data_IF_100556965613
#
_entry.id   IF_100556965613
#
_cell.length_a   1.000
_cell.length_b   1.000
_cell.length_c   1.000
_cell.angle_alpha   90.00
_cell.angle_beta   90.00
_cell.angle_gamma   90.00
#
_symmetry.space_group_name_H-M   'P 1'
#
loop_
_entity.id
_entity.type
_entity.pdbx_description
1 polymer ?
#
# COMPACT_ATOMS: atom_id res chain seq x y z
N UNK A 1 -27.80 20.48 -4.00
CA UNK A 1 -27.16 20.59 -3.00
C UNK A 1 -26.36 19.23 -2.55
N UNK A 2 -28.05 18.82 -1.67
CA UNK A 2 -27.82 17.82 -1.16
C UNK A 2 -27.34 16.37 -1.86
N UNK A 3 -27.82 16.26 -3.36
CA UNK A 3 -26.68 14.79 -4.29
C UNK A 3 -25.44 14.83 -3.77
N UNK A 4 -24.97 16.38 -4.73
CA UNK A 4 -23.50 16.46 -4.49
C UNK A 4 -22.60 16.41 -3.07
N UNK A 5 -23.44 16.52 -2.23
CA UNK A 5 -23.01 16.39 -1.04
C UNK A 5 -22.89 15.05 -0.55
N UNK A 6 -24.31 14.61 -0.73
CA UNK A 6 -24.19 12.94 -0.58
C UNK A 6 -22.74 12.22 -1.33
N UNK A 7 -22.51 12.66 -2.58
CA UNK A 7 -22.03 11.88 -3.49
C UNK A 7 -19.99 11.78 -3.03
N UNK A 8 -19.86 13.02 -2.61
CA UNK A 8 -18.55 13.40 -2.47
C UNK A 8 -18.16 12.60 -1.26
N UNK A 9 -19.45 12.58 0.04
CA UNK A 9 -19.31 11.79 1.15
C UNK A 9 -18.64 10.63 1.12
N UNK A 10 -19.76 9.85 0.22
CA UNK A 10 -19.96 8.34 0.21
C UNK A 10 -18.56 8.17 -0.92
N UNK A 11 -18.30 8.85 -2.00
CA UNK A 11 -16.89 8.71 -2.55
C UNK A 11 -15.60 8.83 -2.06
N UNK A 12 -15.58 9.64 -0.76
CA UNK A 12 -14.36 9.55 -0.02
C UNK A 12 -14.41 8.46 1.06
N UNK A 13 -15.79 8.22 1.16
CA UNK A 13 -15.65 7.07 2.51
C UNK A 13 -15.33 6.05 1.51
N UNK A 14 -15.31 5.69 0.47
CA UNK A 14 -14.89 4.64 -0.12
C UNK A 14 -14.07 4.26 -0.48
N UNK A 15 -13.27 5.47 -1.06
CA UNK A 15 -11.70 5.40 -1.40
C UNK A 15 -10.75 5.81 0.11
N UNK A 16 -11.29 5.88 1.31
CA UNK A 16 -10.59 5.37 2.04
C UNK A 16 -10.74 4.10 2.57
N UNK A 17 -11.76 3.74 2.42
CA UNK A 17 -11.83 1.96 2.76
C UNK A 17 -10.99 1.57 1.87
N UNK A 18 -10.42 1.98 0.66
CA UNK A 18 -9.84 1.24 -0.20
C UNK A 18 -8.23 1.32 0.01
N UNK A 19 -8.21 2.58 0.27
CA UNK A 19 -7.00 2.93 0.92
C UNK A 19 -6.27 2.36 2.66
N UNK A 20 -7.63 2.36 3.13
CA UNK A 20 -6.90 0.93 4.16
C UNK A 20 -6.78 -0.59 3.59
N UNK A 21 -7.87 -0.87 2.92
CA UNK A 21 -7.25 -2.20 2.23
C UNK A 21 -6.19 -2.77 1.60
N UNK A 22 -5.69 -1.45 1.26
CA UNK A 22 -4.44 -1.32 0.31
C UNK A 22 -3.24 -1.25 1.51
N UNK A 23 -3.12 -0.25 2.41
CA UNK A 23 -2.32 -0.26 3.55
C UNK A 23 -2.17 -1.64 4.59
N UNK A 24 -3.33 -2.47 4.62
CA UNK A 24 -3.16 -3.89 5.16
C UNK A 24 -2.49 -4.82 4.27
N UNK A 25 -3.03 -4.98 2.40
CA UNK A 25 -1.95 -5.77 2.12
C UNK A 25 -0.67 -5.14 1.84
N UNK A 26 0.03 -4.09 2.13
CA UNK A 26 1.05 -3.78 2.28
C UNK A 26 1.85 -4.02 3.40
N UNK A 27 1.00 -3.90 4.43
CA UNK A 27 1.54 -4.32 5.38
C UNK A 27 1.91 -5.90 6.11
N UNK A 28 0.96 -6.88 4.97
CA UNK A 28 0.97 -8.35 5.33
C UNK A 28 2.33 -8.26 4.13
N UNK A 29 2.12 -7.76 3.07
CA UNK A 29 3.67 -7.96 2.18
C UNK A 29 5.09 -7.78 2.85
N UNK A 30 4.58 -6.71 3.70
CA UNK A 30 6.03 -6.41 4.48
C UNK A 30 6.23 -7.11 5.36
N UNK A 31 5.11 -7.89 6.15
CA UNK A 31 5.21 -8.90 7.59
C UNK A 31 6.30 -10.08 6.84
N UNK A 32 5.90 -10.85 5.59
CA UNK A 32 6.08 -11.51 4.99
C UNK A 32 7.50 -11.53 4.52
N UNK A 33 7.78 -10.52 3.70
CA UNK A 33 9.33 -10.17 3.89
C UNK A 33 10.26 -10.07 5.02
N UNK A 34 9.85 -9.44 5.78
CA UNK A 34 10.73 -9.32 7.32
C UNK A 34 10.77 -10.64 7.84
N UNK A 35 9.83 -12.35 7.70
CA UNK A 35 10.45 -13.26 7.81
C UNK A 35 11.12 -14.49 7.07
N UNK A 36 11.62 -13.79 5.76
CA UNK A 36 12.37 -13.99 5.14
C UNK A 36 13.64 -13.58 4.67
N UNK A 37 13.88 -11.94 5.16
CA UNK A 37 14.92 -11.41 5.27
C UNK A 37 16.14 -11.81 6.58
N UNK A 38 17.08 -11.55 6.14
CA UNK A 38 18.35 -12.27 7.70
C UNK A 38 18.13 -10.42 8.45
N UNK A 39 18.42 -11.13 9.43
CA UNK A 39 18.28 -9.82 10.06
C UNK A 39 19.83 -9.45 10.13
N UNK A 40 19.99 -7.80 10.26
CA UNK A 40 20.77 -6.90 10.06
C UNK A 40 21.04 -6.73 9.09
N UNK A 41 20.42 -6.81 7.79
CA UNK A 41 20.55 -6.07 6.31
C UNK A 41 19.70 -4.62 6.70
N UNK A 42 20.10 -3.90 5.71
CA UNK A 42 19.88 -2.62 5.21
C UNK A 42 18.07 -2.74 4.87
N UNK A 43 17.59 -4.16 3.73
CA UNK A 43 16.85 -4.88 3.64
C UNK A 43 15.70 -4.82 4.78
N UNK A 44 15.97 -5.56 6.24
CA UNK A 44 15.34 -5.42 7.15
C UNK A 44 14.45 -4.36 7.99
N UNK A 45 15.33 -3.05 8.04
CA UNK A 45 15.51 -2.03 8.74
C UNK A 45 14.05 -1.37 7.29
N UNK A 46 14.37 -1.62 6.07
CA UNK A 46 13.13 -0.86 5.18
C UNK A 46 11.81 -2.13 5.26
N UNK A 47 11.81 -2.95 5.60
CA UNK A 47 10.02 -3.47 6.33
C UNK A 47 9.76 -3.46 7.37
N UNK A 48 10.84 -3.39 8.57
CA UNK A 48 10.49 -2.53 9.76
C UNK A 48 9.33 -1.17 9.56
N UNK A 49 10.18 0.22 8.58
CA UNK A 49 9.34 1.42 8.68
C UNK A 49 8.65 1.32 7.63
N UNK A 50 8.73 0.14 6.74
CA UNK A 50 7.01 0.20 6.05
C UNK A 50 5.86 -0.63 6.71
N UNK A 51 6.18 -1.49 7.82
CA UNK A 51 5.25 -1.68 8.54
C UNK A 51 4.46 -0.60 9.31
N UNK A 52 5.86 0.21 10.21
CA UNK A 52 5.17 1.48 10.78
C UNK A 52 4.45 2.31 10.10
N UNK A 53 5.43 2.70 9.15
CA UNK A 53 4.63 3.57 7.93
C UNK A 53 2.78 3.27 7.82
N UNK A 54 2.81 2.04 7.50
CA UNK A 54 1.20 1.17 7.11
C UNK A 54 0.30 1.19 8.33
N UNK A 55 1.11 1.19 9.17
CA UNK A 55 0.04 1.28 10.33
C UNK A 55 -0.37 3.01 10.85
N UNK A 56 0.42 3.73 11.10
CA UNK A 56 0.22 4.95 10.94
C UNK A 56 -0.94 5.63 9.60
N UNK A 57 -0.89 5.16 8.61
CA UNK A 57 -1.65 5.11 7.66
C UNK A 57 -3.07 4.63 7.78
N UNK A 58 -3.06 3.29 8.18
CA UNK A 58 -4.41 2.70 9.04
C UNK A 58 -5.15 3.97 9.92
N UNK A 59 -4.34 4.27 10.76
CA UNK A 59 -5.27 5.01 12.21
C UNK A 59 -5.19 6.45 11.67
N UNK A 60 -4.36 7.17 10.18
CA UNK A 60 -5.01 8.07 9.56
C UNK A 60 -6.15 8.26 8.92
N UNK A 61 -6.58 6.98 8.45
CA UNK A 61 -7.29 6.80 7.69
C UNK A 61 -9.44 7.05 8.33
N UNK A 62 -8.58 6.33 9.48
CA UNK A 62 -9.91 6.17 10.81
C UNK A 62 -10.49 7.27 11.16
N UNK A 63 -9.39 8.16 11.25
CA UNK A 63 -9.74 9.49 11.50
C UNK A 63 -10.18 10.54 10.43
N UNK A 64 -9.64 10.34 9.36
CA UNK A 64 -10.45 11.03 7.84
C UNK A 64 -11.91 10.14 7.86
N UNK A 65 -12.35 9.27 7.85
CA UNK A 65 -13.75 8.18 7.61
C UNK A 65 -14.29 9.25 9.04
N UNK A 66 -14.17 9.37 10.20
CA UNK A 66 -14.78 10.13 11.08
C UNK A 66 -14.41 11.21 11.08
N UNK A 67 -14.23 11.97 10.56
CA UNK A 67 -13.90 13.57 10.13
C UNK A 67 -15.16 13.98 8.98
N UNK A 68 -15.29 13.14 7.85
CA UNK A 68 -16.46 13.34 7.11
C UNK A 68 -17.68 12.43 7.48
N UNK A 69 -18.02 11.36 7.98
CA UNK A 69 -19.34 11.05 8.62
C UNK A 69 -19.71 12.35 9.75
N UNK A 70 -18.63 12.89 11.21
CA UNK A 70 -19.28 14.01 11.68
C UNK A 70 -19.42 15.29 11.60
N UNK A 71 -19.23 15.62 10.10
CA UNK A 71 -18.56 16.96 9.48
C UNK A 71 -17.55 18.07 10.36
N UNK A 72 -16.57 18.24 10.97
CA UNK A 72 -15.98 18.49 11.55
C UNK A 72 -15.17 19.14 10.92
N UNK A 73 -15.02 20.03 10.70
CA UNK A 73 -13.98 21.02 9.37
C UNK A 73 -12.62 20.73 10.15
N UNK A 74 -12.02 21.07 11.52
CA UNK A 74 -11.23 21.01 12.14
C UNK A 74 -10.58 19.65 11.80
N UNK A 75 -11.12 18.71 12.06
CA UNK A 75 -10.41 16.79 11.80
C UNK A 75 -10.55 17.07 10.51
N UNK A 76 -11.11 17.57 9.40
CA UNK A 76 -10.51 16.79 8.08
C UNK A 76 -9.62 18.18 8.02
N UNK A 77 -9.27 18.91 8.50
CA UNK A 77 -8.22 20.25 8.18
C UNK A 77 -6.68 19.12 8.14
N UNK A 78 -7.07 18.88 9.77
CA UNK A 78 -5.93 17.98 10.35
C UNK A 78 -5.67 16.99 9.45
N UNK A 79 -6.36 16.10 9.01
CA UNK A 79 -6.70 15.16 8.50
C UNK A 79 -5.79 15.08 6.63
N UNK A 80 -6.14 15.81 6.02
CA UNK A 80 -5.39 16.60 4.91
C UNK A 80 -3.95 17.30 5.04
N UNK A 81 -3.69 17.75 6.40
CA UNK A 81 -2.03 17.68 6.11
C UNK A 81 -1.21 16.68 6.71
N UNK A 82 -1.98 15.36 7.28
CA UNK A 82 -1.61 13.83 7.83
C UNK A 82 -1.32 13.37 6.77
N UNK A 83 -2.11 13.31 5.62
CA UNK A 83 -2.22 12.42 4.06
C UNK A 83 -1.29 13.43 3.52
N UNK A 84 -1.13 14.80 3.40
CA UNK A 84 0.08 15.30 2.99
C UNK A 84 1.51 15.07 3.39
N UNK A 85 1.86 15.31 4.49
CA UNK A 85 2.89 14.71 5.03
C UNK A 85 3.48 13.10 4.38
N UNK A 86 2.27 12.32 4.42
CA UNK A 86 2.50 10.79 4.04
C UNK A 86 3.18 11.04 2.50
N UNK A 87 2.33 11.71 1.78
CA UNK A 87 2.63 11.58 0.09
C UNK A 87 3.89 12.35 0.10
N UNK A 88 4.16 13.13 1.05
CA UNK A 88 5.54 13.79 1.12
C UNK A 88 6.82 13.06 2.07
N UNK A 89 6.84 12.17 2.68
CA UNK A 89 7.50 10.89 2.92
C UNK A 89 7.52 9.75 2.00
N UNK A 90 6.29 9.15 1.76
CA UNK A 90 6.26 8.09 0.19
C UNK A 90 7.19 8.44 -0.88
N UNK A 91 6.97 9.85 -1.29
CA UNK A 91 7.86 10.89 -2.45
C UNK A 91 9.26 10.49 -1.81
N UNK A 92 9.70 11.42 -0.60
CA UNK A 92 11.08 11.13 -0.49
C UNK A 92 11.52 9.45 -0.30
N UNK A 93 10.82 8.61 0.00
CA UNK A 93 11.01 7.07 0.26
C UNK A 93 11.18 6.27 -1.27
N UNK A 94 10.40 6.79 -2.26
CA UNK A 94 10.60 6.18 -3.60
C UNK A 94 11.32 7.06 -4.38
N UNK A 95 11.63 7.56 -4.12
CA UNK A 95 13.09 8.85 -4.95
C UNK A 95 13.95 8.42 -4.04
N UNK A 96 14.56 7.63 -3.48
CA UNK A 96 15.60 7.00 -2.32
C UNK A 96 15.70 5.56 -2.78
N UNK A 97 14.24 4.74 -2.64
CA UNK A 97 14.48 3.17 -3.19
C UNK A 97 14.82 3.15 -4.10
N UNK A 98 14.71 4.23 -5.60
CA UNK A 98 14.59 4.19 -6.91
C UNK A 98 16.05 3.89 -7.25
N UNK A 99 16.88 5.41 -6.17
CA UNK A 99 18.08 5.13 -6.65
C UNK A 99 19.33 3.90 -5.79
N UNK A 100 18.56 3.45 -5.14
CA UNK A 100 18.73 1.98 -4.26
C UNK A 100 18.39 0.72 -4.92
N UNK A 101 17.50 0.52 -5.38
CA UNK A 101 17.02 -0.76 -6.56
C UNK A 101 18.17 -1.26 -7.62
N UNK A 102 18.36 -0.38 -8.19
CA UNK A 102 18.99 -0.05 -9.32
C UNK A 102 21.01 -0.68 -8.44
N UNK A 103 21.09 -0.08 -7.52
CA UNK A 103 22.14 -0.40 -7.06
C UNK A 103 21.80 -2.00 -6.15
N UNK A 104 20.38 -2.82 -5.54
CA UNK A 104 20.28 -3.76 -5.22
C UNK A 104 20.21 -5.11 -6.27
N UNK A 105 19.45 -4.32 -7.50
CA UNK A 105 19.69 -5.73 -8.44
C UNK A 105 21.40 -5.97 -9.05
N UNK A 106 22.03 -4.54 -8.97
CA UNK A 106 23.66 -5.28 -9.18
C UNK A 106 23.95 -6.06 -7.99
N UNK A 107 23.61 -6.20 -6.39
CA UNK A 107 23.99 -6.30 -5.57
C UNK A 107 23.37 -8.26 -5.63
N UNK A 108 22.21 -8.05 -6.04
CA UNK A 108 21.45 -9.96 -6.54
C UNK A 108 22.29 -10.05 -7.20
N UNK A 109 22.75 -9.93 -8.55
CA UNK A 109 23.65 -10.33 -9.81
C UNK A 109 24.76 -10.62 -8.97
N UNK A 110 25.56 -9.69 -8.35
CA UNK A 110 26.80 -9.63 -7.77
C UNK A 110 27.07 -10.91 -6.80
N UNK A 111 26.13 -11.27 -6.28
CA UNK A 111 25.90 -12.21 -5.07
C UNK A 111 25.66 -13.67 -5.96
N UNK A 112 25.03 -13.69 -6.90
CA UNK A 112 25.34 -14.78 -7.83
C UNK A 112 26.86 -14.99 -7.83
N UNK A 113 27.13 -14.07 -8.70
CA UNK A 113 28.46 -13.88 -9.34
C UNK A 113 29.13 -14.56 -8.32
N UNK A 114 28.98 -14.03 -7.01
CA UNK A 114 30.56 -14.33 -6.17
C UNK A 114 29.93 -15.78 -5.69
N UNK A 115 28.97 -16.34 -5.99
CA UNK A 115 28.58 -18.00 -4.97
C UNK A 115 29.12 -18.41 -6.54
N UNK A 116 28.89 -18.42 -7.63
CA UNK A 116 29.42 -19.03 -8.62
C UNK A 116 31.28 -18.77 -9.02
N UNK A 117 31.69 -17.92 -8.80
CA UNK A 117 32.93 -17.69 -8.99
C UNK A 117 33.89 -18.38 -7.15
N UNK A 118 32.83 -18.53 -6.72
CA UNK A 118 32.96 -18.86 -5.48
C UNK A 118 33.33 -20.34 -5.05
N UNK A 119 32.74 -21.10 -6.11
CA UNK A 119 32.37 -22.03 -5.87
C UNK A 119 33.62 -23.26 -5.27
N UNK A 120 34.83 -22.97 -5.96
CA UNK A 120 35.96 -23.37 -5.54
C UNK A 120 36.35 -23.48 -3.97
N UNK A 121 35.73 -22.28 -3.28
CA UNK A 121 36.39 -22.20 -1.99
C UNK A 121 35.26 -22.15 -0.88
N UNK A 122 33.92 -22.12 -1.76
CA UNK A 122 32.70 -22.36 -0.86
C UNK A 122 31.39 -22.78 -1.51
N UNK A 123 31.59 -24.17 -2.09
CA UNK A 123 30.64 -24.77 -3.12
C UNK A 123 29.57 -24.52 -2.02
N UNK A 124 29.17 -24.99 -0.50
CA UNK A 124 27.56 -24.46 -0.20
C UNK A 124 26.95 -23.17 0.08
N UNK A 125 27.40 -22.00 -0.45
CA UNK A 125 26.42 -21.16 -1.04
C UNK A 125 26.02 -20.83 -2.46
N UNK A 126 26.75 -21.79 -3.10
CA UNK A 126 25.90 -21.70 -4.36
C UNK A 126 25.05 -22.91 -4.50
N UNK A 127 25.11 -23.90 -3.73
CA UNK A 127 24.39 -25.04 -3.39
C UNK A 127 22.90 -24.46 -2.47
N UNK A 128 22.70 -23.57 -1.41
CA UNK A 128 22.44 -23.21 -0.72
C UNK A 128 21.13 -22.63 -1.61
N UNK A 129 21.85 -21.10 -2.57
CA UNK A 129 21.09 -20.65 -3.21
C UNK A 129 20.45 -21.56 -4.41
N UNK A 130 20.91 -22.40 -5.26
CA UNK A 130 20.10 -23.66 -5.88
C UNK A 130 18.98 -23.95 -5.36
N UNK A 131 19.08 -24.44 -4.03
CA UNK A 131 18.01 -25.33 -3.42
C UNK A 131 17.33 -24.24 -2.86
N UNK A 132 17.14 -22.97 -2.66
CA UNK A 132 16.57 -21.69 -1.77
C UNK A 132 15.27 -21.27 -3.33
N UNK A 133 16.05 -20.93 -4.68
CA UNK A 133 15.59 -20.59 -6.16
C UNK A 133 15.09 -21.39 -6.92
N UNK A 134 14.70 -22.82 -6.49
CA UNK A 134 14.42 -23.87 -7.34
C UNK A 134 15.45 -23.59 -9.06
N UNK A 135 16.50 -23.51 -8.68
CA UNK A 135 17.28 -23.20 -9.98
C UNK A 135 18.85 -24.17 -10.04
N UNK A 136 19.46 -24.10 -11.43
CA UNK A 136 20.50 -25.13 -11.41
C UNK A 136 21.51 -24.16 -12.47
N UNK A 137 22.70 -24.29 -11.76
CA UNK A 137 24.06 -23.25 -12.45
C UNK A 137 23.66 -22.12 -12.80
N UNK A 138 24.66 -21.49 -13.21
CA UNK A 138 24.51 -19.75 -13.45
C UNK A 138 23.80 -19.68 -14.38
N UNK A 139 24.12 -20.25 -15.58
CA UNK A 139 22.95 -20.16 -17.12
C UNK A 139 21.66 -21.35 -16.94
N UNK A 140 22.63 -22.61 -16.88
CA UNK A 140 21.94 -23.64 -17.05
C UNK A 140 22.50 -24.81 -16.54
N UNK A 141 22.09 -26.23 -16.24
CA UNK A 141 22.18 -27.11 -15.14
C UNK A 141 23.78 -27.46 -16.31
N UNK A 142 24.05 -27.18 -17.51
CA UNK A 142 25.55 -27.94 -18.74
C UNK A 142 26.61 -27.09 -17.40
N UNK A 143 26.14 -25.86 -16.92
CA UNK A 143 27.47 -25.31 -16.43
C UNK A 143 28.50 -26.03 -15.49
N UNK A 144 28.25 -27.25 -14.63
CA UNK A 144 28.93 -27.26 -13.79
C UNK A 144 29.40 -28.47 -14.99
N UNK A 145 28.74 -29.10 -15.71
CA UNK A 145 29.76 -29.61 -16.56
C UNK A 145 30.70 -29.24 -17.55
N UNK A 146 30.98 -28.20 -17.76
CA UNK A 146 32.13 -27.58 -18.66
C UNK A 146 33.01 -27.29 -17.27
N UNK A 147 32.92 -27.00 -16.43
CA UNK A 147 33.69 -26.79 -15.21
C UNK A 147 34.62 -28.27 -14.97
N UNK A 148 33.68 -29.43 -15.25
CA UNK A 148 34.06 -30.55 -15.24
C UNK A 148 33.88 -31.43 -13.55
N UNK A 149 32.73 -30.44 -12.97
CA UNK A 149 31.70 -30.87 -11.55
C UNK A 149 30.98 -31.60 -11.87
N UNK A 150 30.37 -32.62 -11.01
CA UNK A 150 29.36 -33.59 -10.41
C UNK A 150 28.62 -32.75 -10.34
N UNK A 151 27.11 -33.10 -10.69
CA UNK A 151 26.05 -31.60 -10.90
C UNK A 151 25.36 -31.99 -9.23
N UNK A 152 25.05 -30.97 -8.31
CA UNK A 152 25.31 -30.77 -6.58
C UNK A 152 23.52 -31.58 -6.41
N UNK A 153 23.39 -31.87 -5.46
CA UNK A 153 22.13 -32.67 -4.75
C UNK A 153 21.24 -31.69 -5.16
N UNK A 154 21.34 -30.35 -4.68
CA UNK A 154 20.90 -28.91 -4.68
C UNK A 154 20.06 -28.60 -6.14
N UNK A 155 20.35 -29.22 -7.15
CA UNK A 155 19.81 -28.75 -8.87
C UNK A 155 18.77 -29.65 -8.90
N UNK A 156 18.49 -30.66 -8.03
CA UNK A 156 17.42 -32.10 -8.34
C UNK A 156 15.90 -31.70 -7.23
N UNK A 157 15.15 -31.96 -8.18
CA UNK A 157 13.64 -31.55 -7.26
C UNK A 157 13.63 -32.78 -6.84
N UNK A 158 12.76 -32.97 -5.12
CA UNK A 158 12.51 -33.45 -4.26
C UNK A 158 11.04 -34.23 -4.99
N UNK A 159 11.26 -34.81 -6.09
CA UNK A 159 9.52 -35.56 -6.20
C UNK A 159 10.01 -37.09 -6.12
N UNK A 160 8.62 -37.85 -5.02
CA UNK A 160 8.47 -38.52 -4.49
C UNK A 160 8.73 -39.89 -5.74
N UNK A 161 8.49 -39.66 -6.90
CA UNK A 161 8.96 -40.74 -7.81
C UNK A 161 10.46 -40.51 -8.18
N UNK A 162 10.79 -41.67 -8.89
CA UNK A 162 12.08 -42.58 -8.70
C UNK A 162 12.75 -41.68 -9.70
N UNK A 163 12.45 -40.69 -10.61
CA UNK A 163 13.29 -39.86 -11.44
C UNK A 163 13.44 -38.30 -10.97
N UNK A 164 14.72 -38.50 -9.86
CA UNK A 164 15.48 -36.58 -9.75
C UNK A 164 15.30 -35.76 -11.19
N UNK A 165 14.69 -35.01 -11.06
CA UNK A 165 14.19 -34.15 -12.29
C UNK A 165 15.19 -32.71 -12.02
N UNK A 166 16.41 -32.64 -12.85
CA UNK A 166 16.86 -31.44 -12.68
C UNK A 166 16.50 -30.39 -12.88
N UNK A 167 16.56 -28.73 -11.80
CA UNK A 167 15.57 -27.50 -12.25
C UNK A 167 16.26 -27.43 -14.19
N UNK A 168 15.64 -27.00 -14.94
CA UNK A 168 15.44 -26.63 -16.17
C UNK A 168 15.80 -25.21 -16.51
N UNK A 169 15.87 -24.42 -15.47
CA UNK A 169 16.05 -23.20 -15.38
C UNK A 169 17.45 -23.01 -14.70
N UNK A 170 18.43 -21.68 -15.79
CA UNK A 170 19.44 -21.60 -14.89
C UNK A 170 18.54 -20.62 -13.61
N UNK A 171 19.92 -20.26 -12.97
CA UNK A 171 20.02 -18.97 -11.92
C UNK A 171 19.82 -17.75 -12.10
N UNK A 172 20.75 -17.55 -13.14
CA UNK A 172 20.58 -16.01 -14.00
C UNK A 172 19.11 -15.73 -14.07
N UNK A 173 18.69 -16.74 -15.36
CA UNK A 173 17.62 -16.26 -15.72
C UNK A 173 15.83 -15.89 -14.55
N UNK A 174 16.22 -17.10 -13.63
CA UNK A 174 15.20 -17.24 -12.38
C UNK A 174 15.79 -15.79 -11.89
N UNK A 175 16.41 -15.93 -11.10
CA UNK A 175 16.79 -14.06 -10.33
C UNK A 175 16.06 -12.96 -11.68
N UNK A 176 16.25 -12.84 -13.30
CA UNK A 176 15.90 -11.69 -13.82
C UNK A 176 14.25 -12.01 -13.91
N UNK A 177 13.94 -13.26 -14.06
CA UNK A 177 12.13 -13.03 -13.70
C UNK A 177 11.28 -12.99 -12.62
N UNK A 178 12.08 -13.41 -11.60
CA UNK A 178 11.57 -12.78 -10.33
C UNK A 178 11.38 -11.22 -9.75
N UNK A 179 12.82 -10.97 -10.28
CA UNK A 179 12.72 -9.20 -10.19
C UNK A 179 12.27 -8.66 -11.39
N UNK A 180 11.72 -9.16 -12.14
CA UNK A 180 10.84 -8.50 -13.01
C UNK A 180 9.09 -8.57 -13.01
N UNK A 181 9.13 -9.70 -12.51
CA UNK A 181 7.47 -9.67 -11.60
C UNK A 181 7.68 -8.85 -10.07
N UNK A 182 7.87 -9.19 -9.28
CA UNK A 182 8.25 -7.87 -7.90
C UNK A 182 8.82 -6.74 -8.10
N UNK A 183 9.38 -6.37 -9.18
CA UNK A 183 9.09 -4.89 -9.69
C UNK A 183 8.11 -4.27 -10.29
N UNK A 184 7.01 -5.01 -11.19
CA UNK A 184 5.98 -4.87 -11.56
C UNK A 184 5.01 -5.00 -10.73
N UNK A 185 4.68 -5.62 -9.87
CA UNK A 185 4.06 -5.68 -8.55
C UNK A 185 4.29 -4.28 -7.54
N UNK A 186 5.32 -3.84 -7.63
CA UNK A 186 5.42 -3.28 -6.32
C UNK A 186 5.70 -1.89 -6.90
N UNK A 187 6.26 -1.25 -8.14
CA UNK A 187 5.37 -0.34 -8.83
C UNK A 187 3.74 -0.01 -9.24
N UNK A 188 3.09 -1.48 -9.34
CA UNK A 188 2.15 -1.29 -9.33
C UNK A 188 0.89 -0.64 -8.36
N UNK A 189 1.53 -1.25 -6.86
CA UNK A 189 0.89 -0.98 -5.65
C UNK A 189 1.46 0.34 -5.85
N UNK A 190 2.58 0.88 -5.91
CA UNK A 190 3.29 1.93 -5.09
C UNK A 190 2.38 3.27 -6.04
N UNK A 191 2.22 3.08 -7.44
CA UNK A 191 1.71 3.85 -7.71
C UNK A 191 0.08 3.79 -7.63
N UNK A 192 -0.46 2.89 -6.90
CA UNK A 192 -2.05 2.89 -6.95
C UNK A 192 -2.45 3.69 -5.57
N UNK A 193 -1.04 3.37 -4.77
CA UNK A 193 -1.04 4.15 -3.06
C UNK A 193 -0.74 5.96 -3.55
N UNK A 194 -0.25 6.33 -4.18
CA UNK A 194 0.17 7.71 -4.53
C UNK A 194 -1.07 8.41 -4.89
N UNK A 195 -1.71 7.72 -6.39
CA UNK A 195 -2.48 8.00 -7.27
C UNK A 195 -4.10 7.97 -5.91
N UNK A 196 -4.24 7.66 -5.58
CA UNK A 196 -5.01 7.32 -3.98
C UNK A 196 -4.84 8.50 -3.05
N UNK A 197 -3.93 8.55 -2.62
CA UNK A 197 -3.93 9.65 -1.32
C UNK A 197 -4.43 10.86 -2.25
N UNK A 198 -3.38 11.00 -3.65
CA UNK A 198 -3.97 12.33 -4.04
C UNK A 198 -5.51 13.00 -4.15
N UNK A 199 -6.35 11.53 -4.97
CA UNK A 199 -7.63 11.48 -4.81
C UNK A 199 -8.29 11.72 -3.07
N UNK A 200 -7.78 11.11 -2.25
CA UNK A 200 -8.68 11.34 -0.71
C UNK A 200 -8.13 12.97 -0.98
N UNK A 201 -6.96 13.42 -0.82
CA UNK A 201 -6.33 14.59 -1.00
C UNK A 201 -7.64 15.74 -1.55
N UNK A 202 -7.57 15.52 -2.56
CA UNK A 202 -8.55 16.16 -3.96
C UNK A 202 -9.80 16.43 -3.23
N UNK A 203 -10.19 15.23 -2.91
CA UNK A 203 -12.06 14.96 -2.23
C UNK A 203 -12.06 15.84 -0.61
N UNK A 204 -11.17 15.78 0.17
CA UNK A 204 -10.95 16.14 1.36
C UNK A 204 -11.25 17.55 1.31
N UNK A 205 -9.63 17.92 0.79
CA UNK A 205 -10.00 19.31 0.12
C UNK A 205 -11.34 20.35 -0.41
N UNK A 206 -11.54 19.47 -1.72
CA UNK A 206 -13.24 19.98 -1.75
C UNK A 206 -14.08 20.31 -0.41
N UNK A 207 -14.33 19.18 0.18
CA UNK A 207 -15.01 18.88 0.91
C UNK A 207 -14.85 19.69 2.52
N UNK A 208 -13.67 20.16 2.52
CA UNK A 208 -13.15 21.10 3.71
C UNK A 208 -13.88 22.65 2.89
N UNK A 209 -13.34 23.18 1.58
CA UNK A 209 -13.82 24.48 1.14
C UNK A 209 -15.66 24.47 1.20
N UNK A 210 -16.15 22.92 0.61
CA UNK A 210 -17.53 23.32 1.12
C UNK A 210 -18.03 23.67 2.60
N UNK A 211 -17.57 22.97 3.59
CA UNK A 211 -17.42 23.34 4.82
C UNK A 211 -17.76 24.29 5.25
N UNK A 212 -16.26 24.62 4.87
CA UNK A 212 -15.70 26.28 4.85
C UNK A 212 -16.73 27.65 4.42
N UNK A 213 -17.03 27.06 3.19
CA UNK A 213 -18.09 28.00 2.48
C UNK A 213 -19.64 27.98 3.36
N UNK A 214 -19.88 26.97 3.54
CA UNK A 214 -21.34 26.71 4.57
C UNK A 214 -21.28 27.43 5.94
N UNK A 215 -20.58 27.56 6.31
CA UNK A 215 -19.61 28.12 7.50
C UNK A 215 -20.06 29.57 7.63
N UNK A 216 -19.52 30.02 6.37
CA UNK A 216 -19.19 31.58 6.30
C UNK A 216 -20.37 32.12 6.24
N UNK A 217 -21.18 31.47 4.89
CA UNK A 217 -22.56 31.44 4.68
C UNK A 217 -23.54 32.10 6.16
N UNK A 218 -23.56 30.65 7.27
CA UNK A 218 -24.12 30.84 8.48
C UNK A 218 -23.26 32.42 8.93
N UNK A 219 -22.15 32.33 9.12
CA UNK A 219 -21.65 33.40 9.82
C UNK A 219 -22.10 34.48 9.18
N UNK A 220 -22.50 34.75 7.72
CA UNK A 220 -22.50 36.25 7.47
C UNK A 220 -24.15 36.42 7.33
N UNK A 221 -24.99 35.46 7.40
CA UNK A 221 -26.64 35.18 7.57
C UNK A 221 -26.40 36.05 9.18
N UNK A 222 -26.00 35.06 10.50
CA UNK A 222 -25.85 35.73 11.57
C UNK A 222 -25.21 37.28 12.06
N UNK A 223 -24.27 37.59 10.81
CA UNK A 223 -24.55 39.27 10.85
C UNK A 223 -25.47 40.11 10.44
N UNK A 224 -25.95 39.72 9.88
CA UNK A 224 -27.60 40.32 8.94
C UNK A 224 -28.22 40.54 9.99
N UNK A 225 -28.62 39.80 11.16
CA UNK A 225 -29.52 40.30 12.21
C UNK A 225 -29.42 41.38 13.03
N UNK A 226 -29.88 42.39 13.02
CA UNK A 226 -29.99 43.96 13.41
C UNK A 226 -29.42 43.39 15.15
N UNK A 227 -28.32 44.15 15.92
CA UNK A 227 -28.52 44.16 17.07
C UNK A 227 -29.59 44.43 17.89
N UNK A 228 -31.01 43.67 18.38
CA UNK A 228 -31.64 44.09 19.47
C UNK A 228 -33.28 43.06 18.79
N UNK A 229 -33.00 42.19 17.54
CA UNK A 229 -33.89 41.17 17.32
C UNK A 229 -33.49 40.08 18.04
N UNK A 230 -33.69 39.77 19.35
CA UNK A 230 -34.01 38.95 20.04
C UNK A 230 -34.72 37.70 19.53
N UNK A 231 -33.94 36.72 19.48
CA UNK A 231 -34.35 35.50 18.58
C UNK A 231 -35.51 35.28 19.13
N UNK A 232 -36.89 35.09 19.54
CA UNK A 232 -37.63 33.93 20.25
C UNK A 232 -37.14 32.92 19.71
N UNK A 233 -37.11 31.86 20.57
CA UNK A 233 -36.84 30.35 21.00
C UNK A 233 -37.94 29.85 19.75
N UNK A 234 -37.25 29.03 18.49
CA UNK A 234 -38.43 29.01 17.55
C UNK A 234 -38.91 27.30 18.15
N UNK A 235 -39.89 27.76 18.15
CA UNK A 235 -41.04 26.77 18.90
C UNK A 235 -41.13 25.67 18.00
N UNK A 236 -40.24 24.77 18.75
CA UNK A 236 -40.35 22.93 17.07
C UNK A 236 -42.16 22.69 17.15
N UNK A 237 -42.40 23.39 16.41
CA UNK A 237 -43.73 22.68 15.56
C UNK A 237 -43.00 21.72 14.69
N UNK A 238 -43.20 20.59 15.40
CA UNK A 238 -42.98 19.14 15.20
C UNK A 238 -44.16 19.23 13.96
N UNK A 239 -43.47 18.97 12.73
CA UNK A 239 -43.69 18.54 11.34
C UNK A 239 -44.20 17.05 11.65
N UNK A 240 -45.11 16.53 12.63
CA UNK A 240 -45.57 15.72 12.31
C UNK A 240 -46.40 15.37 11.43
N UNK A 241 -45.92 15.03 10.24
CA UNK A 241 -46.73 14.74 8.93
C UNK A 241 -45.62 14.65 7.38
N UNK A 242 -45.24 13.71 7.53
CA UNK A 242 -44.46 13.03 6.35
C UNK A 242 -44.27 11.71 6.61
N UNK A 243 -44.34 10.58 7.77
CA UNK A 243 -44.10 9.44 8.02
C UNK A 243 -44.91 8.38 8.16
N UNK A 244 -45.91 8.49 7.92
CA UNK A 244 -47.42 8.16 8.00
C UNK A 244 -47.69 7.44 6.64
N UNK A 245 -47.11 7.70 5.61
CA UNK A 245 -48.09 7.27 4.30
C UNK A 245 -47.09 6.49 3.54
N UNK A 246 -46.31 5.52 3.89
CA UNK A 246 -45.38 4.36 3.46
C UNK A 246 -45.40 3.02 4.27
N UNK A 247 -46.56 2.64 5.21
CA UNK A 247 -46.63 1.66 6.10
C UNK A 247 -48.24 1.24 5.57
N UNK A 248 -48.89 1.35 4.69
CA UNK A 248 -50.08 0.90 4.24
C UNK A 248 -50.04 0.08 3.17
N UNK A 249 -49.20 0.43 1.86
CA UNK A 249 -49.16 -0.49 1.09
C UNK A 249 -48.36 -1.89 1.01
N UNK A 250 -49.49 -2.80 1.31
CA UNK A 250 -49.11 -3.82 1.80
C UNK A 250 -49.83 -5.30 2.38
N UNK A 251 -51.35 -5.01 1.56
CA UNK A 251 -52.03 -6.24 1.89
C UNK A 251 -53.32 -6.17 0.88
N UNK A 252 -53.11 -6.16 -0.22
CA UNK A 252 -53.97 -7.40 -1.46
C UNK A 252 -53.31 -7.62 -1.89
#
# INVERSE_FOLDING_TARGET
>A
MNRCYNTIKLSGLLANLLYMLLGIGVMCGAGLGLQAAEPNTPEHTYFVKSLVLGGTICMIVMFGCYGLICNLLCVNLIFTLFILICLGAEYLQLHHYHSTSHKTQGSAWQQLELAWHGLDSQPELMHQYEATQHCCGHDNSTDYRQLHLLLPASCYQANDTYQQQVFPRGCLETLSHSQRYIEHRDKLFMWSIVGLEIIILLQTAAFSVLLYRLRQQRRLARRQVPPGVRREPRSNHVRAGSRAQLLHAGDV
#
